data_IF_900801028529
#
_entry.id   IF_900801028529
#
_cell.length_a   1.000
_cell.length_b   1.000
_cell.length_c   1.000
_cell.angle_alpha   90.00
_cell.angle_beta   90.00
_cell.angle_gamma   90.00
#
_symmetry.space_group_name_H-M   'P 1'
#
loop_
_entity.id
_entity.type
_entity.pdbx_description
1 polymer ?
#
# COMPACT_ATOMS: atom_id res chain seq x y z
N UNK A 1 11.81 -2.46 -22.16
CA UNK A 1 12.53 -2.33 -21.08
C UNK A 1 12.50 -0.44 -20.32
N UNK A 2 11.56 -0.38 -18.93
CA UNK A 2 11.68 0.63 -18.63
C UNK A 2 13.05 1.44 -18.68
N UNK A 3 13.23 2.70 -18.42
CA UNK A 3 14.77 3.67 -18.81
C UNK A 3 15.55 2.99 -17.23
N UNK A 4 16.80 2.69 -17.39
CA UNK A 4 17.17 2.50 -15.96
C UNK A 4 18.42 3.69 -15.74
N UNK A 5 18.08 4.51 -14.91
CA UNK A 5 18.23 6.26 -14.30
C UNK A 5 20.04 5.55 -14.08
N UNK A 6 20.30 6.76 -14.05
CA UNK A 6 22.08 6.65 -13.39
C UNK A 6 22.44 5.79 -12.30
N UNK A 7 22.83 5.49 -11.78
CA UNK A 7 23.27 4.71 -10.47
C UNK A 7 23.91 6.10 -9.11
N UNK A 8 23.21 5.96 -8.24
CA UNK A 8 23.20 6.56 -7.13
C UNK A 8 24.92 7.52 -7.02
N UNK A 9 25.78 6.54 -7.17
CA UNK A 9 26.95 7.23 -7.33
C UNK A 9 27.17 7.79 -8.28
N UNK A 10 26.30 7.85 -9.16
CA UNK A 10 27.00 8.67 -10.79
C UNK A 10 25.95 9.96 -10.70
N UNK A 11 24.99 10.10 -9.23
CA UNK A 11 24.60 11.58 -8.98
C UNK A 11 25.00 12.41 -8.49
N UNK A 12 24.80 13.68 -9.14
CA UNK A 12 25.45 14.66 -8.75
C UNK A 12 25.89 15.10 -6.93
N UNK A 13 26.48 15.70 -6.34
CA UNK A 13 26.68 14.98 -5.12
C UNK A 13 26.01 15.58 -4.52
N UNK A 14 24.80 16.86 -4.22
CA UNK A 14 23.82 16.98 -3.64
C UNK A 14 22.91 16.26 -3.42
N UNK A 15 22.73 15.81 -4.55
CA UNK A 15 21.63 14.28 -4.67
C UNK A 15 22.18 12.95 -3.37
N UNK A 16 23.22 12.95 -3.84
CA UNK A 16 24.39 11.83 -3.06
C UNK A 16 23.78 11.71 -1.59
N UNK A 17 24.12 13.36 -1.20
CA UNK A 17 24.33 13.75 0.22
C UNK A 17 23.16 13.74 0.99
N UNK A 18 21.94 14.17 0.31
CA UNK A 18 20.68 14.08 0.63
C UNK A 18 20.02 12.51 0.56
N UNK A 19 20.59 11.72 -0.20
CA UNK A 19 20.08 10.29 -0.12
C UNK A 19 21.04 9.59 1.02
N UNK A 20 21.77 10.07 1.21
CA UNK A 20 22.74 8.97 2.71
C UNK A 20 22.22 10.25 3.61
N UNK A 21 21.33 11.22 3.87
CA UNK A 21 20.72 11.31 4.91
C UNK A 21 19.67 10.97 5.47
N UNK A 22 19.04 10.79 3.67
CA UNK A 22 17.31 9.35 3.91
C UNK A 22 17.77 8.04 4.32
N UNK A 23 18.93 7.68 4.19
CA UNK A 23 19.38 6.73 4.68
C UNK A 23 20.01 6.26 6.09
N UNK A 24 20.18 7.25 6.54
CA UNK A 24 20.86 7.82 8.05
C UNK A 24 19.56 7.27 8.94
N UNK A 25 18.69 8.44 8.24
CA UNK A 25 16.99 7.91 9.26
C UNK A 25 16.09 7.17 8.66
N UNK A 26 16.94 5.91 8.43
CA UNK A 26 16.08 4.65 8.08
C UNK A 26 16.08 3.25 8.86
N UNK A 27 15.09 2.82 9.37
CA UNK A 27 15.11 1.90 10.44
C UNK A 27 14.05 0.78 10.24
N UNK A 28 14.12 -0.42 9.52
CA UNK A 28 12.62 -1.00 9.54
C UNK A 28 12.22 -1.68 10.89
N UNK A 29 13.04 -1.30 12.09
CA UNK A 29 12.95 -1.99 13.34
C UNK A 29 12.10 -1.04 14.39
N UNK A 30 12.49 0.62 14.07
CA UNK A 30 12.07 1.54 14.70
C UNK A 30 10.72 2.36 14.27
N UNK A 31 9.07 2.38 14.52
CA UNK A 31 8.39 2.88 14.12
C UNK A 31 8.30 4.40 13.92
N UNK A 32 9.20 4.64 14.64
CA UNK A 32 9.06 6.29 14.44
C UNK A 32 10.24 6.60 13.21
N UNK A 33 11.11 5.73 12.87
CA UNK A 33 12.12 6.11 11.84
C UNK A 33 11.34 5.72 10.29
N UNK A 34 12.26 5.54 9.09
CA UNK A 34 11.31 5.65 8.09
C UNK A 34 11.82 3.92 7.56
N UNK A 35 10.80 3.80 7.03
CA UNK A 35 10.96 2.26 6.63
C UNK A 35 11.97 2.37 4.88
N UNK A 36 12.68 1.14 4.95
CA UNK A 36 13.76 1.03 3.97
C UNK A 36 12.87 0.82 2.21
N UNK A 37 11.97 0.19 2.22
CA UNK A 37 11.17 0.44 0.85
C UNK A 37 10.45 1.93 0.55
N UNK A 38 10.60 2.52 1.35
CA UNK A 38 10.43 4.35 1.70
C UNK A 38 11.40 4.58 0.46
N UNK A 39 12.49 4.79 1.70
CA UNK A 39 13.64 4.97 1.31
C UNK A 39 14.24 4.75 -0.21
N UNK A 40 14.13 3.15 -0.55
CA UNK A 40 14.46 2.88 -1.91
C UNK A 40 13.33 3.15 -2.76
N UNK A 41 12.20 3.81 -2.62
CA UNK A 41 11.07 4.46 -3.59
C UNK A 41 12.00 6.42 -4.15
N UNK A 42 12.23 6.68 -2.50
CA UNK A 42 12.73 8.15 -2.90
C UNK A 42 14.29 8.12 -2.94
N UNK A 43 14.57 7.39 -3.32
CA UNK A 43 16.25 7.08 -4.20
C UNK A 43 16.03 7.40 -5.75
N UNK A 44 14.92 6.66 -5.89
CA UNK A 44 14.71 6.57 -7.05
C UNK A 44 14.09 7.28 -8.03
N UNK A 45 13.20 8.14 -7.58
CA UNK A 45 12.86 9.54 -7.44
C UNK A 45 13.96 10.39 -7.69
N UNK A 46 14.92 10.72 -6.73
CA UNK A 46 15.77 11.68 -6.98
C UNK A 46 16.78 10.92 -8.41
N UNK A 47 16.97 10.17 -8.63
CA UNK A 47 17.90 9.70 -9.29
C UNK A 47 17.19 9.47 -10.91
N UNK A 48 15.89 9.88 -11.11
CA UNK A 48 15.02 10.15 -11.96
C UNK A 48 14.78 11.44 -12.36
N UNK A 49 14.98 12.28 -10.97
CA UNK A 49 15.22 13.69 -11.41
C UNK A 49 16.96 14.48 -11.66
N UNK A 50 17.83 13.29 -10.83
CA UNK A 50 19.31 14.27 -11.63
C UNK A 50 19.25 13.49 -13.42
N UNK A 51 18.51 12.29 -13.54
CA UNK A 51 18.60 12.34 -15.23
C UNK A 51 17.30 13.29 -15.75
N UNK A 52 16.59 14.01 -15.08
CA UNK A 52 15.88 15.13 -15.86
C UNK A 52 16.69 16.44 -15.94
N UNK A 53 17.85 16.76 -15.29
CA UNK A 53 18.33 17.59 -14.78
C UNK A 53 19.53 17.64 -16.10
N UNK A 54 20.27 16.24 -16.45
CA UNK A 54 20.86 16.27 -17.84
C UNK A 54 20.25 16.68 -18.91
N UNK A 55 18.81 16.01 -19.02
CA UNK A 55 18.01 16.24 -20.08
C UNK A 55 17.41 17.69 -20.49
N UNK A 56 17.63 18.87 -20.00
CA UNK A 56 17.51 19.94 -19.78
C UNK A 56 18.46 20.72 -19.50
N UNK A 57 20.00 20.49 -19.53
CA UNK A 57 21.25 20.96 -20.13
C UNK A 57 21.12 21.66 -18.44
N UNK A 58 20.88 21.38 -17.32
CA UNK A 58 20.66 22.13 -16.31
C UNK A 58 22.00 21.38 -14.96
N UNK A 59 23.04 22.23 -15.12
CA UNK A 59 24.42 21.80 -14.67
C UNK A 59 24.62 21.45 -13.52
N UNK A 60 23.71 22.41 -12.63
CA UNK A 60 23.77 22.18 -11.27
C UNK A 60 22.43 22.03 -10.55
N UNK A 61 21.71 21.48 -9.48
CA UNK A 61 20.78 21.26 -8.50
C UNK A 61 19.89 22.96 -8.09
N UNK A 62 21.10 23.97 -7.76
CA UNK A 62 21.35 24.96 -7.76
C UNK A 62 20.85 25.81 -8.56
N UNK A 63 20.64 25.49 -9.62
CA UNK A 63 20.62 26.38 -11.49
C UNK A 63 19.30 26.40 -11.80
N UNK A 64 18.68 24.89 -10.81
CA UNK A 64 16.79 25.06 -11.36
C UNK A 64 16.13 26.42 -11.41
N UNK A 65 15.67 26.79 -12.11
CA UNK A 65 15.10 28.10 -11.97
C UNK A 65 13.87 28.19 -11.43
N UNK A 66 12.85 28.61 -11.33
CA UNK A 66 11.36 29.30 -11.12
C UNK A 66 10.79 28.29 -12.62
N UNK A 67 11.38 28.49 -13.60
CA UNK A 67 10.75 28.50 -14.92
C UNK A 67 10.96 27.10 -15.14
N UNK A 68 12.39 26.35 -14.86
CA UNK A 68 12.27 25.24 -15.02
C UNK A 68 11.53 23.80 -14.08
N UNK A 69 11.13 24.74 -13.00
CA UNK A 69 10.69 23.81 -12.17
C UNK A 69 8.95 24.42 -12.73
N UNK A 70 8.78 25.11 -13.27
CA UNK A 70 7.07 24.96 -14.04
C UNK A 70 7.39 23.56 -15.37
N UNK A 71 8.42 23.61 -15.95
CA UNK A 71 8.71 22.84 -17.37
C UNK A 71 8.44 20.95 -16.52
N UNK A 72 9.06 21.07 -14.84
CA UNK A 72 9.44 19.81 -14.69
C UNK A 72 7.88 19.69 -14.30
N UNK A 73 6.94 20.26 -13.65
CA UNK A 73 5.61 20.17 -13.57
C UNK A 73 4.94 19.39 -14.77
N UNK A 74 4.92 20.18 -15.84
CA UNK A 74 5.02 19.60 -16.81
C UNK A 74 5.29 18.16 -17.39
N UNK A 75 6.29 18.07 -17.09
CA UNK A 75 6.96 16.53 -17.58
C UNK A 75 6.72 15.09 -16.36
N UNK A 76 5.88 15.74 -15.75
CA UNK A 76 5.51 14.75 -14.43
C UNK A 76 4.34 14.79 -15.33
N UNK A 77 3.57 15.47 -14.93
CA UNK A 77 2.35 15.19 -15.39
C UNK A 77 2.38 14.53 -17.29
N UNK A 78 3.01 14.70 -17.66
CA UNK A 78 2.87 13.97 -19.37
C UNK A 78 3.73 12.47 -19.59
N UNK A 79 4.42 12.39 -18.25
CA UNK A 79 5.24 11.22 -18.38
C UNK A 79 4.81 10.12 -17.36
N UNK A 80 4.11 10.65 -16.19
CA UNK A 80 3.27 9.98 -15.54
C UNK A 80 1.64 9.80 -14.89
N UNK A 81 1.49 8.89 -14.26
CA UNK A 81 0.26 8.90 -14.06
C UNK A 81 -0.43 8.52 -12.51
N UNK A 82 -1.99 8.87 -12.20
CA UNK A 82 -2.13 8.42 -10.78
C UNK A 82 -1.08 9.49 -10.12
N UNK A 83 -0.93 8.72 -8.42
CA UNK A 83 -0.05 9.73 -7.51
C UNK A 83 1.33 9.84 -7.99
N UNK A 84 1.71 8.83 -8.84
CA UNK A 84 3.04 9.02 -8.98
C UNK A 84 3.71 10.27 -9.46
N UNK A 85 3.25 11.50 -10.66
CA UNK A 85 3.54 12.31 -10.23
C UNK A 85 3.39 13.40 -8.90
N UNK A 86 2.61 13.40 -8.46
CA UNK A 86 2.71 14.34 -6.95
C UNK A 86 3.83 13.83 -6.28
N UNK A 87 3.49 12.25 -5.70
CA UNK A 87 4.86 11.93 -4.91
C UNK A 87 6.51 12.25 -5.55
N UNK A 88 6.53 11.83 -6.90
CA UNK A 88 7.73 12.64 -7.18
C UNK A 88 8.20 14.24 -7.36
N UNK A 89 7.48 14.99 -7.13
CA UNK A 89 7.35 16.90 -7.07
C UNK A 89 7.17 16.67 -5.81
N UNK A 90 6.46 15.94 -4.76
CA UNK A 90 7.48 15.95 -3.28
C UNK A 90 8.51 15.79 -2.87
N UNK A 91 8.68 14.89 -2.98
CA UNK A 91 10.27 14.34 -3.37
C UNK A 91 11.31 15.41 -3.14
N UNK A 92 11.76 15.94 -4.82
CA UNK A 92 12.06 16.98 -5.69
C UNK A 92 11.85 18.53 -4.56
N UNK A 93 10.36 18.68 -4.31
CA UNK A 93 10.36 19.70 -3.64
C UNK A 93 11.09 19.59 -2.12
N UNK A 94 11.62 18.43 -1.51
CA UNK A 94 11.84 18.47 0.06
C UNK A 94 13.47 18.34 0.06
N UNK A 95 14.03 18.17 -1.31
CA UNK A 95 15.21 17.74 -1.42
C UNK A 95 15.81 19.34 -1.30
N UNK A 96 14.84 20.09 -2.56
CA UNK A 96 15.20 21.92 -2.33
C UNK A 96 15.18 22.51 -1.35
N UNK A 97 14.15 22.02 -0.40
CA UNK A 97 14.06 22.63 1.06
C UNK A 97 15.10 21.80 1.94
N UNK A 98 15.56 21.06 1.21
CA UNK A 98 17.32 20.67 2.09
C UNK A 98 17.80 21.16 1.99
N UNK A 99 18.51 21.93 0.25
CA UNK A 99 19.40 22.47 -0.13
C UNK A 99 18.71 24.20 0.62
N UNK A 100 17.90 24.41 1.07
CA UNK A 100 17.75 25.76 1.00
C UNK A 100 18.24 25.71 3.02
N UNK A 101 18.34 24.81 3.62
CA UNK A 101 18.46 24.57 4.73
C UNK A 101 19.75 24.22 4.89
N UNK A 102 20.34 23.82 4.12
CA UNK A 102 21.86 23.53 3.93
C UNK A 102 22.83 25.03 3.43
N UNK A 103 21.93 26.01 3.48
CA UNK A 103 22.70 27.12 2.86
C UNK A 103 23.19 26.97 1.41
N UNK A 104 22.69 25.94 0.66
CA UNK A 104 23.54 26.08 -0.81
C UNK A 104 22.38 26.52 -1.93
N UNK A 105 21.52 27.01 -1.51
CA UNK A 105 20.74 28.03 -2.31
C UNK A 105 19.72 28.79 -1.11
N UNK A 106 19.05 29.70 -1.76
CA UNK A 106 18.38 30.92 -0.82
C UNK A 106 16.97 30.83 -1.05
N UNK A 107 16.29 30.23 -1.98
CA UNK A 107 14.63 29.53 -2.02
C UNK A 107 15.02 28.45 -2.83
N UNK A 108 14.06 27.40 -2.79
CA UNK A 108 13.23 26.53 -3.09
C UNK A 108 12.38 27.09 -4.85
N UNK A 109 13.17 26.85 -5.42
CA UNK A 109 12.34 27.40 -7.03
C UNK A 109 10.62 26.47 -7.21
N UNK A 110 10.50 25.69 -6.80
CA UNK A 110 9.84 24.86 -6.68
C UNK A 110 8.48 25.36 -5.78
N UNK A 111 8.88 26.43 -4.89
CA UNK A 111 7.90 26.72 -3.80
C UNK A 111 6.89 28.37 -4.57
N UNK A 112 7.15 27.86 -5.45
CA UNK A 112 6.28 29.24 -6.38
C UNK A 112 5.05 28.31 -7.02
N UNK A 113 5.24 27.01 -7.75
CA UNK A 113 4.09 26.33 -7.86
C UNK A 113 3.39 24.90 -6.48
N UNK A 114 4.06 25.26 -5.82
CA UNK A 114 3.57 24.13 -4.50
C UNK A 114 2.76 24.44 -3.99
N UNK A 115 1.81 25.49 -3.99
CA UNK A 115 0.30 25.62 -3.03
C UNK A 115 -0.78 25.03 -3.96
N UNK A 116 -0.32 24.93 -5.95
CA UNK A 116 -1.28 25.01 -6.30
C UNK A 116 -1.00 24.19 -7.61
N UNK A 117 -0.03 23.25 -7.36
CA UNK A 117 0.34 21.85 -8.56
C UNK A 117 -0.94 21.28 -8.59
N UNK A 118 -1.74 21.07 -8.39
CA UNK A 118 -2.94 20.78 -8.78
C UNK A 118 -3.60 21.10 -9.71
N UNK A 119 -3.70 22.69 -9.48
CA UNK A 119 -4.75 23.28 -10.59
C UNK A 119 -3.50 23.45 -11.70
N UNK A 120 -2.26 23.93 -11.65
CA UNK A 120 -1.62 24.32 -12.43
C UNK A 120 -0.77 23.17 -13.62
N UNK A 121 -0.60 21.34 -12.91
CA UNK A 121 -0.44 20.58 -13.49
C UNK A 121 -0.94 19.55 -13.64
N UNK A 122 -2.17 19.46 -12.41
CA UNK A 122 -3.24 18.12 -12.29
C UNK A 122 -2.35 17.34 -11.35
N UNK A 123 -1.32 17.54 -10.55
CA UNK A 123 -0.73 16.82 -9.50
C UNK A 123 -1.79 16.56 -8.42
N UNK A 124 -2.70 15.63 -8.14
CA UNK A 124 -3.50 15.18 -7.05
C UNK A 124 -3.29 13.67 -6.95
N UNK A 125 -3.64 13.82 -5.08
CA UNK A 125 -3.82 12.25 -4.60
C UNK A 125 -4.75 11.73 -5.37
N UNK A 126 -5.77 12.25 -6.15
CA UNK A 126 -7.12 11.21 -6.34
C UNK A 126 -6.39 10.71 -7.51
N UNK A 127 -6.92 9.27 -7.33
CA UNK A 127 -6.56 8.30 -8.82
C UNK A 127 -7.77 8.45 -9.50
N UNK A 128 -8.14 7.72 -10.31
CA UNK A 128 -8.99 7.50 -11.15
C UNK A 128 -9.77 6.74 -10.40
N UNK A 129 -9.41 5.87 -9.60
CA UNK A 129 -10.07 5.06 -8.96
C UNK A 129 -11.41 5.75 -7.87
N UNK A 130 -10.61 7.08 -7.57
CA UNK A 130 -10.95 8.29 -6.51
C UNK A 130 -11.68 8.34 -6.89
N UNK A 131 -12.26 9.41 -8.18
CA UNK A 131 -13.30 9.79 -9.10
C UNK A 131 -14.50 8.72 -9.02
N UNK A 132 -14.14 7.73 -9.93
CA UNK A 132 -15.16 6.46 -10.17
C UNK A 132 -15.91 6.42 -8.58
N UNK A 133 -15.05 6.31 -7.38
CA UNK A 133 -16.06 6.08 -6.22
C UNK A 133 -17.36 7.06 -6.02
N UNK A 134 -16.41 8.66 -6.26
CA UNK A 134 -17.56 9.74 -6.20
C UNK A 134 -19.04 9.39 -6.82
N UNK A 135 -18.87 8.67 -8.03
CA UNK A 135 -20.21 8.17 -8.81
C UNK A 135 -21.02 7.63 -8.48
N UNK A 136 -20.97 6.51 -7.78
CA UNK A 136 -22.02 5.43 -6.99
C UNK A 136 -21.77 4.02 -7.59
N UNK A 137 -20.45 3.97 -8.11
CA UNK A 137 -19.94 2.41 -8.40
C UNK A 137 -19.70 1.84 -7.36
N UNK A 138 -20.31 0.21 -7.33
CA UNK A 138 -20.31 -0.22 -6.29
C UNK A 138 -18.80 -1.02 -6.89
N UNK A 139 -17.07 -0.45 -6.55
CA UNK A 139 -16.31 -1.08 -6.89
C UNK A 139 -16.03 -2.36 -6.06
N UNK A 140 -16.81 -2.40 -5.22
CA UNK A 140 -16.71 -4.09 -4.49
C UNK A 140 -17.03 -5.02 -5.08
N UNK A 141 -16.24 -6.40 -5.38
CA UNK A 141 -16.47 -7.01 -5.98
C UNK A 141 -17.97 -7.76 -5.86
N UNK A 142 -18.91 -8.30 -6.15
CA UNK A 142 -20.12 -8.93 -5.47
C UNK A 142 -19.55 -10.15 -5.20
N UNK A 143 -20.48 -11.05 -4.62
CA UNK A 143 -20.13 -12.17 -4.46
C UNK A 143 -20.41 -12.83 -5.56
N UNK A 144 -21.15 -13.12 -6.87
CA UNK A 144 -21.11 -13.50 -7.75
C UNK A 144 -19.79 -13.52 -8.50
N UNK A 145 -19.45 -12.48 -8.29
CA UNK A 145 -18.00 -12.10 -9.55
C UNK A 145 -16.81 -12.63 -8.62
N UNK A 146 -17.26 -13.26 -7.16
CA UNK A 146 -16.43 -13.91 -5.98
C UNK A 146 -15.99 -15.34 -6.27
N UNK A 147 -17.62 -15.96 -6.99
CA UNK A 147 -17.89 -17.02 -7.30
C UNK A 147 -17.30 -17.06 -8.47
N UNK A 148 -17.18 -16.56 -9.58
CA UNK A 148 -16.81 -16.63 -10.86
C UNK A 148 -15.42 -16.39 -10.91
N UNK A 149 -15.01 -15.89 -9.88
CA UNK A 149 -13.28 -16.16 -9.89
C UNK A 149 -12.91 -17.52 -9.00
N UNK A 150 -13.76 -17.81 -8.51
CA UNK A 150 -13.37 -19.04 -7.59
C UNK A 150 -13.47 -20.14 -8.46
N UNK A 151 -14.35 -20.43 -8.89
CA UNK A 151 -14.56 -21.52 -10.54
C UNK A 151 -13.80 -21.38 -11.54
N UNK A 152 -12.88 -20.78 -11.86
CA UNK A 152 -12.03 -20.60 -12.71
C UNK A 152 -10.45 -20.10 -12.53
N UNK A 153 -10.45 -20.35 -10.71
CA UNK A 153 -8.87 -20.93 -10.79
C UNK A 153 -8.02 -21.64 -11.53
N UNK A 154 -6.68 -21.22 -11.60
CA UNK A 154 -5.89 -22.36 -12.43
C UNK A 154 -5.96 -23.60 -11.31
N UNK A 155 -4.38 -24.10 -12.13
CA UNK A 155 -3.42 -25.40 -11.35
C UNK A 155 -3.75 -25.74 -9.72
N UNK A 156 -3.26 -24.73 -9.10
CA UNK A 156 -3.68 -24.76 -7.47
C UNK A 156 -4.83 -24.09 -6.88
N UNK A 157 -6.15 -25.10 -7.24
CA UNK A 157 -7.48 -24.76 -7.04
C UNK A 157 -7.49 -24.14 -6.03
N UNK A 158 -7.15 -25.61 -4.81
CA UNK A 158 -7.88 -25.26 -3.34
C UNK A 158 -6.86 -23.95 -2.60
N UNK A 159 -5.58 -24.06 -3.45
CA UNK A 159 -5.10 -23.12 -2.53
C UNK A 159 -5.40 -21.75 -3.17
N UNK A 160 -5.80 -21.33 -4.85
CA UNK A 160 -6.10 -19.82 -4.67
C UNK A 160 -7.72 -19.71 -4.25
N UNK A 161 -8.43 -21.06 -4.52
CA UNK A 161 -9.89 -20.18 -3.67
C UNK A 161 -9.93 -19.96 -2.06
N UNK A 162 -8.77 -20.99 -1.50
CA UNK A 162 -8.77 -20.66 -0.21
C UNK A 162 -8.58 -18.86 0.25
N UNK A 163 -7.20 -18.29 -0.51
CA UNK A 163 -6.46 -17.14 -0.64
C UNK A 163 -7.69 -15.95 -1.56
N UNK A 164 -8.86 -16.35 -2.18
CA UNK A 164 -9.77 -15.53 -2.59
C UNK A 164 -10.77 -15.22 -1.81
N UNK A 165 -11.20 -16.60 -0.74
CA UNK A 165 -12.13 -16.49 -0.04
C UNK A 165 -11.89 -15.47 1.16
N UNK A 166 -10.47 -15.84 1.53
CA UNK A 166 -9.77 -15.13 2.97
C UNK A 166 -9.53 -13.70 2.76
N UNK A 167 -9.23 -13.29 1.21
CA UNK A 167 -9.27 -11.75 1.30
C UNK A 167 -10.30 -11.41 1.13
N UNK A 168 -11.39 -11.57 0.52
CA UNK A 168 -12.58 -11.26 0.34
C UNK A 168 -13.49 -11.14 1.26
N UNK A 169 -13.35 -11.84 2.35
CA UNK A 169 -14.05 -12.29 3.14
C UNK A 169 -13.52 -11.05 4.94
N UNK A 170 -12.36 -10.93 4.76
CA UNK A 170 -11.67 -10.37 5.64
C UNK A 170 -10.95 -8.42 5.25
N UNK A 171 -10.93 -8.48 3.76
CA UNK A 171 -10.85 -7.21 3.39
C UNK A 171 -9.65 -7.42 3.94
N UNK A 172 -8.42 -7.71 3.73
CA UNK A 172 -6.97 -7.88 4.31
C UNK A 172 -6.25 -7.76 3.31
N UNK A 173 -4.92 -6.46 3.60
CA UNK A 173 -4.12 -6.72 2.26
C UNK A 173 -3.49 -7.49 1.96
N UNK A 174 -2.98 -8.45 0.63
CA UNK A 174 -1.84 -8.90 0.52
C UNK A 174 -0.92 -9.35 1.00
N UNK A 175 -0.11 -8.18 1.58
CA UNK A 175 0.70 -8.37 2.52
C UNK A 175 0.65 -8.65 4.13
N UNK A 176 -0.38 -8.52 4.20
CA UNK A 176 -0.71 -9.03 5.60
C UNK A 176 -1.24 -10.53 5.40
N UNK A 177 -1.65 -10.81 4.30
CA UNK A 177 -2.49 -12.73 3.96
C UNK A 177 -1.01 -13.41 3.74
N UNK A 178 0.00 -12.71 3.23
CA UNK A 178 1.39 -13.54 2.97
C UNK A 178 2.20 -13.78 4.17
N UNK A 179 1.55 -13.16 5.16
CA UNK A 179 2.55 -13.12 6.94
C UNK A 179 2.01 -14.10 7.62
N UNK A 180 0.86 -14.99 7.21
CA UNK A 180 -0.25 -14.76 8.16
C UNK A 180 0.33 -16.81 8.16
N UNK A 181 0.60 -17.00 9.82
CA UNK A 181 0.76 -18.39 9.67
C UNK A 181 -0.28 -19.28 10.14
N UNK A 182 -0.07 -20.63 10.85
CA UNK A 182 -1.36 -21.21 11.60
C UNK A 182 -1.93 -20.86 12.72
N UNK A 183 -0.87 -20.42 13.67
CA UNK A 183 -1.03 -19.84 14.70
C UNK A 183 -2.04 -18.45 14.60
N UNK A 184 -1.64 -17.54 13.73
CA UNK A 184 -2.80 -17.10 13.69
C UNK A 184 -4.45 -17.23 13.78
N UNK A 185 -4.46 -18.47 13.66
CA UNK A 185 -6.15 -19.24 13.09
C UNK A 185 -6.25 -20.31 13.91
N UNK A 186 -7.26 -18.72 15.18
CA UNK A 186 -8.02 -19.84 16.48
C UNK A 186 -9.28 -20.11 15.31
N UNK A 187 -9.88 -21.92 16.23
CA UNK A 187 -11.02 -21.90 15.97
C UNK A 187 -12.14 -21.60 16.90
N UNK A 188 -13.09 -20.99 16.99
CA UNK A 188 -14.14 -20.69 17.73
C UNK A 188 -14.33 -22.16 18.01
N UNK A 189 -14.73 -22.23 19.48
CA UNK A 189 -15.64 -23.04 20.15
C UNK A 189 -16.81 -23.15 19.12
N UNK A 190 -17.95 -24.25 18.50
CA UNK A 190 -18.49 -24.42 18.12
C UNK A 190 -19.77 -23.65 19.36
N UNK A 191 -20.28 -22.50 19.10
CA UNK A 191 -21.60 -22.07 19.58
C UNK A 191 -22.85 -22.92 19.66
N UNK A 192 -22.82 -23.28 20.75
CA UNK A 192 -24.17 -24.03 20.96
C UNK A 192 -25.32 -23.74 20.17
N UNK A 193 -25.34 -24.60 18.67
CA UNK A 193 -26.59 -24.52 17.78
C UNK A 193 -27.60 -24.45 18.86
N UNK A 194 -28.28 -23.25 18.89
CA UNK A 194 -30.12 -23.04 19.44
C UNK A 194 -30.61 -24.28 19.02
N UNK A 195 -30.80 -25.36 19.39
CA UNK A 195 -31.79 -26.49 19.17
C UNK A 195 -32.82 -25.91 19.32
N UNK A 196 -33.50 -26.66 19.31
CA UNK A 196 -35.12 -26.47 19.37
C UNK A 196 -35.26 -27.26 20.52
N UNK A 197 -36.14 -26.59 21.64
CA UNK A 197 -36.01 -27.41 22.80
C UNK A 197 -37.08 -28.77 22.69
N UNK A 198 -37.61 -29.19 21.21
CA UNK A 198 -38.89 -29.91 21.23
C UNK A 198 -38.23 -31.30 20.79
N UNK A 199 -36.84 -31.78 21.15
CA UNK A 199 -36.54 -33.12 20.88
C UNK A 199 -35.78 -33.80 22.16
N UNK A 200 -36.00 -33.76 23.34
CA UNK A 200 -35.75 -34.85 24.37
C UNK A 200 -36.54 -35.58 24.52
N UNK A 201 -36.17 -36.96 24.16
CA UNK A 201 -36.75 -38.51 24.81
C UNK A 201 -37.33 -38.42 25.73
N UNK A 202 -38.29 -38.88 26.34
CA UNK A 202 -38.61 -38.82 27.66
C UNK A 202 -38.17 -40.00 27.79
N UNK A 203 -36.81 -40.68 29.00
CA UNK A 203 -36.52 -41.38 29.86
C UNK A 203 -37.90 -42.31 30.56
N UNK A 204 -38.22 -43.32 30.18
CA UNK A 204 -39.16 -43.87 30.59
C UNK A 204 -37.97 -44.88 31.82
N UNK A 205 -37.96 -44.61 32.99
CA UNK A 205 -37.87 -45.37 33.91
C UNK A 205 -38.78 -46.18 34.39
N UNK A 206 -38.95 -47.62 34.18
CA UNK A 206 -39.46 -48.69 34.34
C UNK A 206 -38.92 -49.43 35.00
N UNK A 207 -38.89 -49.53 36.60
CA UNK A 207 -38.15 -50.25 37.39
C UNK A 207 -39.76 -51.32 37.45
N UNK A 208 -39.24 -52.44 37.71
CA UNK A 208 -39.76 -53.73 38.23
C UNK A 208 -39.76 -54.09 39.40
N UNK A 209 -41.10 -54.12 40.15
CA UNK A 209 -41.10 -54.54 41.48
C UNK A 209 -40.22 -55.91 42.09
N UNK A 210 -39.81 -56.26 43.02
CA UNK A 210 -39.26 -56.86 43.53
C UNK A 210 -40.52 -57.81 44.57
N UNK A 211 -40.59 -58.97 43.82
CA UNK A 211 -41.59 -60.11 44.28
C UNK A 211 -40.39 -61.05 45.34
N UNK A 212 -40.82 -60.87 46.95
CA UNK A 212 -40.62 -61.53 47.70
C UNK A 212 -40.14 -63.69 47.17
N UNK A 213 -38.97 -64.05 47.64
CA UNK A 213 -39.07 -65.55 47.42
C UNK A 213 -39.03 -65.59 49.39
N UNK A 214 -40.11 -66.33 50.03
CA UNK A 214 -40.36 -66.88 51.15
C UNK A 214 -40.02 -68.18 50.98
N UNK A 215 -40.01 -69.08 51.97
CA UNK A 215 -39.19 -70.35 52.31
C UNK A 215 -39.96 -71.66 52.34
N UNK A 216 -39.66 -72.57 51.51
CA UNK A 216 -39.13 -73.71 52.45
C UNK A 216 -38.13 -74.94 51.90
#
# INVERSE_FOLDING_TARGET
MPPRYKDVDECRREIRQYIGQLEAGTDDSDPERRDSKSTTRYKQDLRWYDHWLDQNDIEGVQDVTPADANQLGQDLSSKFHGTTPLYRWDRIYSFHEWLTRMELMEKNPLSRWNEDKDEHFGLTKSTEQSRRLEDDETYAVSQTEIRQMEENVGRSRVRDQLIIRLLWQTGMRRGEASRLTLYDLERDSPSPVRGDPASLPTRRTGRPPLHHLDRR
#
